data_IF_041033135488
#
_entry.id   IF_041033135488
#
_cell.length_a   1.000
_cell.length_b   1.000
_cell.length_c   1.000
_cell.angle_alpha   90.00
_cell.angle_beta   90.00
_cell.angle_gamma   90.00
#
_symmetry.space_group_name_H-M   'P 1'
#
loop_
_entity.id
_entity.type
_entity.pdbx_description
1 polymer ?
#
# COMPACT_ATOMS: atom_id res chain seq x y z
N UNK A 1 55.16 0.41 -52.86
CA UNK A 1 54.08 1.22 -52.12
C UNK A 1 54.25 0.58 -50.68
N UNK A 2 54.75 1.74 -49.69
CA UNK A 2 54.63 1.47 -48.36
C UNK A 2 52.99 1.51 -47.57
N UNK A 3 52.80 0.33 -46.78
CA UNK A 3 51.34 0.59 -45.89
C UNK A 3 51.96 1.50 -44.73
N UNK A 4 51.06 2.32 -44.74
CA UNK A 4 51.10 3.45 -43.84
C UNK A 4 50.60 2.43 -42.43
N UNK A 5 50.95 3.41 -41.29
CA UNK A 5 50.95 2.49 -40.13
C UNK A 5 49.55 2.70 -39.41
N UNK A 6 48.58 2.07 -38.69
CA UNK A 6 47.25 2.15 -38.10
C UNK A 6 47.63 3.12 -36.92
N UNK A 7 46.44 4.43 -36.53
CA UNK A 7 46.76 5.21 -35.63
C UNK A 7 46.27 3.84 -34.32
N UNK A 8 46.62 4.16 -32.93
CA UNK A 8 46.59 3.10 -31.79
C UNK A 8 45.36 4.11 -31.25
N UNK A 9 44.35 3.50 -31.15
CA UNK A 9 43.54 3.72 -29.98
C UNK A 9 43.65 4.40 -28.61
N UNK A 10 43.69 5.33 -28.09
CA UNK A 10 44.18 5.76 -26.39
C UNK A 10 43.47 5.17 -25.77
N UNK A 11 44.11 4.02 -25.09
CA UNK A 11 43.28 3.53 -23.61
C UNK A 11 42.93 4.53 -22.66
N UNK A 12 41.79 4.81 -22.34
CA UNK A 12 40.87 5.51 -21.33
C UNK A 12 41.35 4.96 -20.06
N UNK A 13 41.77 5.49 -19.22
CA UNK A 13 42.37 4.79 -17.73
C UNK A 13 41.06 5.14 -17.12
N UNK A 14 39.95 4.70 -16.50
CA UNK A 14 38.80 4.64 -15.69
C UNK A 14 39.69 5.01 -14.21
N UNK A 15 39.48 5.70 -13.87
CA UNK A 15 39.89 5.93 -12.19
C UNK A 15 39.03 4.88 -11.57
N UNK A 16 39.85 4.24 -10.60
CA UNK A 16 38.52 4.07 -9.34
C UNK A 16 38.04 4.46 -8.74
N UNK A 17 37.03 4.66 -8.18
CA UNK A 17 36.29 5.97 -7.43
C UNK A 17 36.21 7.11 -7.39
N UNK A 18 34.47 6.77 -8.09
CA UNK A 18 33.76 8.07 -8.31
C UNK A 18 32.32 8.18 -6.89
N UNK A 19 32.79 8.62 -5.81
CA UNK A 19 31.49 8.22 -5.09
C UNK A 19 30.40 8.56 -5.32
N UNK A 20 30.09 9.36 -6.52
CA UNK A 20 28.55 10.27 -6.95
C UNK A 20 27.34 9.51 -7.51
N UNK A 21 27.88 8.24 -7.77
CA UNK A 21 26.82 7.83 -8.67
C UNK A 21 25.84 6.75 -8.00
N UNK A 22 25.57 6.55 -6.32
CA UNK A 22 25.05 6.28 -5.41
C UNK A 22 23.20 6.82 -4.99
N UNK A 23 23.03 7.87 -5.60
CA UNK A 23 21.94 8.68 -5.51
C UNK A 23 21.03 8.54 -6.07
N UNK A 24 21.52 8.15 -7.68
CA UNK A 24 20.58 8.19 -8.67
C UNK A 24 19.98 7.00 -9.47
N UNK A 25 19.25 6.27 -8.33
CA UNK A 25 18.54 4.53 -8.70
C UNK A 25 17.55 4.50 -7.64
N UNK A 26 16.95 5.45 -7.39
CA UNK A 26 15.91 5.52 -6.27
C UNK A 26 14.11 6.01 -7.22
N UNK A 27 14.38 5.97 -8.73
CA UNK A 27 13.82 6.51 -9.07
C UNK A 27 12.80 5.33 -10.08
N UNK A 28 12.17 4.40 -9.55
CA UNK A 28 11.67 3.44 -10.28
C UNK A 28 10.48 4.43 -11.38
N UNK A 29 11.09 3.78 -12.62
CA UNK A 29 10.55 4.00 -13.71
C UNK A 29 9.27 3.66 -13.82
N UNK A 30 8.34 3.47 -13.20
CA UNK A 30 6.81 3.96 -13.42
C UNK A 30 6.24 3.97 -14.97
N UNK A 31 6.97 3.90 -16.08
CA UNK A 31 7.09 4.48 -16.94
C UNK A 31 6.71 3.19 -17.94
N UNK A 32 7.74 2.14 -17.76
CA UNK A 32 7.85 1.40 -18.99
C UNK A 32 7.10 0.28 -18.46
N UNK A 33 6.45 0.02 -17.38
CA UNK A 33 5.11 -0.80 -17.28
C UNK A 33 3.96 -0.58 -18.18
N UNK A 34 3.36 0.81 -18.54
CA UNK A 34 2.32 1.19 -18.99
C UNK A 34 2.43 0.56 -20.33
N UNK A 35 3.51 0.77 -20.86
CA UNK A 35 3.67 0.40 -22.59
C UNK A 35 3.04 -1.61 -22.55
N UNK A 36 3.71 -1.68 -21.98
CA UNK A 36 3.18 -3.29 -21.50
C UNK A 36 2.06 -3.49 -21.07
N UNK A 37 0.93 -3.20 -21.09
CA UNK A 37 -0.51 -3.38 -20.44
C UNK A 37 -1.36 -3.05 -21.81
N UNK A 38 -1.06 -2.34 -22.76
CA UNK A 38 -1.59 -1.42 -23.78
C UNK A 38 -2.55 -2.58 -24.32
N UNK A 39 -3.23 -2.93 -24.88
CA UNK A 39 -4.27 -3.57 -26.15
C UNK A 39 -3.44 -3.58 -27.26
N UNK A 40 -3.17 -3.76 -28.08
CA UNK A 40 -3.27 -3.81 -29.40
C UNK A 40 -4.45 -3.41 -30.37
N UNK A 41 -5.41 -3.69 -29.95
CA UNK A 41 -6.62 -3.41 -30.44
C UNK A 41 -7.77 -2.54 -29.72
N UNK A 42 -7.97 -1.58 -29.99
CA UNK A 42 -9.05 -1.10 -28.56
C UNK A 42 -10.56 -1.22 -28.91
N UNK A 43 -11.10 -2.58 -28.98
CA UNK A 43 -12.69 -2.99 -28.41
C UNK A 43 -13.24 -2.16 -27.77
N UNK A 44 -14.49 -2.11 -28.27
CA UNK A 44 -15.75 -1.41 -27.20
C UNK A 44 -15.73 -1.60 -25.74
N UNK A 45 -15.34 -3.24 -25.66
CA UNK A 45 -15.46 -3.81 -24.42
C UNK A 45 -14.53 -3.46 -23.32
N UNK A 46 -13.18 -2.97 -24.62
CA UNK A 46 -12.18 -2.37 -23.37
C UNK A 46 -12.02 -0.97 -23.23
N UNK A 47 -12.91 -0.01 -23.88
CA UNK A 47 -13.42 1.33 -24.04
C UNK A 47 -14.25 0.75 -22.25
N UNK A 48 -15.60 0.00 -22.43
CA UNK A 48 -16.04 -0.09 -21.12
C UNK A 48 -15.01 -0.38 -20.26
N UNK A 49 -14.20 -1.42 -19.87
CA UNK A 49 -13.82 -1.93 -19.14
C UNK A 49 -13.10 -0.31 -18.26
N UNK A 50 -12.58 0.32 -19.42
CA UNK A 50 -10.99 1.45 -19.05
C UNK A 50 -12.38 2.83 -18.36
N UNK A 51 -13.65 2.75 -18.74
CA UNK A 51 -14.35 3.39 -18.53
C UNK A 51 -14.75 2.83 -16.82
N UNK A 52 -14.98 1.68 -16.58
CA UNK A 52 -15.33 1.07 -15.32
C UNK A 52 -14.22 1.16 -14.16
N UNK A 53 -12.82 1.21 -14.94
CA UNK A 53 -11.54 1.31 -14.29
C UNK A 53 -11.74 2.75 -13.42
N UNK A 54 -11.97 3.70 -14.50
CA UNK A 54 -11.89 5.12 -13.97
C UNK A 54 -12.68 5.41 -12.87
N UNK A 55 -13.92 4.41 -12.81
CA UNK A 55 -15.49 4.98 -12.41
C UNK A 55 -14.87 4.69 -11.07
N UNK A 56 -14.05 3.26 -10.91
CA UNK A 56 -13.75 2.53 -9.78
C UNK A 56 -12.47 3.65 -9.31
N UNK A 57 -11.02 3.66 -9.75
CA UNK A 57 -10.15 4.54 -9.70
C UNK A 57 -11.17 6.03 -8.59
N UNK A 58 -11.77 6.54 -8.89
CA UNK A 58 -12.62 7.74 -9.03
C UNK A 58 -13.36 7.45 -7.23
N UNK A 59 -14.05 5.89 -7.06
CA UNK A 59 -14.59 5.77 -6.04
C UNK A 59 -13.29 5.40 -5.02
N UNK A 60 -12.49 4.88 -5.27
CA UNK A 60 -11.27 4.39 -4.65
C UNK A 60 -10.58 5.64 -4.06
N UNK A 61 -10.45 6.83 -4.84
CA UNK A 61 -9.74 8.01 -4.74
C UNK A 61 -10.84 9.13 -3.90
N UNK A 62 -12.09 8.91 -3.86
CA UNK A 62 -12.88 9.96 -2.72
C UNK A 62 -13.57 9.06 -1.76
N UNK A 63 -13.91 7.55 -1.81
CA UNK A 63 -14.53 6.67 -0.97
C UNK A 63 -13.60 5.81 -0.08
N UNK A 64 -12.02 5.25 -0.61
CA UNK A 64 -11.58 4.51 -0.38
C UNK A 64 -10.94 3.27 1.34
N UNK A 65 -11.47 5.30 2.16
CA UNK A 65 -10.99 4.24 3.33
C UNK A 65 -12.58 4.04 3.72
N UNK A 66 -14.05 4.56 3.82
CA UNK A 66 -14.89 4.00 3.81
C UNK A 66 -15.36 2.24 2.93
N UNK A 67 -14.90 2.22 1.74
CA UNK A 67 -14.92 1.12 0.99
C UNK A 67 -13.82 0.14 1.71
N UNK A 68 -12.87 0.54 2.13
CA UNK A 68 -12.00 -0.53 2.98
C UNK A 68 -12.78 -1.33 4.43
N UNK A 69 -13.78 -0.65 4.97
CA UNK A 69 -14.34 -0.89 5.88
C UNK A 69 -15.37 -1.94 5.56
N UNK A 70 -16.16 -1.22 4.59
CA UNK A 70 -17.16 -1.99 3.86
C UNK A 70 -16.29 -3.66 3.17
N UNK A 71 -15.13 -3.22 2.85
CA UNK A 71 -14.76 -4.46 2.02
C UNK A 71 -14.70 -5.56 3.37
N UNK A 72 -13.94 -5.11 4.75
CA UNK A 72 -13.26 -6.11 5.63
C UNK A 72 -14.70 -6.59 5.98
N UNK A 73 -16.07 -6.17 6.49
CA UNK A 73 -17.07 -6.29 6.74
C UNK A 73 -18.57 -7.37 5.68
N UNK A 74 -17.64 -7.34 4.31
CA UNK A 74 -17.90 -8.41 3.26
C UNK A 74 -17.04 -9.62 3.45
N UNK A 75 -15.56 -9.21 3.45
CA UNK A 75 -15.59 -10.39 3.26
C UNK A 75 -15.10 -11.60 4.40
N UNK A 76 -15.92 -10.42 5.83
CA UNK A 76 -15.72 -11.00 7.35
C UNK A 76 -17.31 -12.28 7.07
N UNK A 77 -17.91 -11.37 6.46
CA UNK A 77 -19.69 -12.20 6.06
C UNK A 77 -19.28 -13.39 4.85
N UNK A 78 -18.37 -13.32 4.30
CA UNK A 78 -18.21 -14.44 3.24
C UNK A 78 -17.32 -14.98 3.47
N UNK A 79 -16.17 -15.27 4.51
CA UNK A 79 -15.88 -16.31 5.68
C UNK A 79 -16.76 -17.35 6.23
N UNK A 80 -17.14 -16.56 7.56
CA UNK A 80 -18.35 -17.22 7.76
C UNK A 80 -19.82 -18.19 6.99
N UNK A 81 -20.06 -17.49 5.93
CA UNK A 81 -20.70 -17.88 5.24
C UNK A 81 -20.31 -19.10 4.31
N UNK A 82 -19.43 -19.27 4.21
CA UNK A 82 -18.32 -20.12 3.68
C UNK A 82 -17.79 -21.42 4.10
N UNK A 83 -17.53 -20.73 5.60
CA UNK A 83 -17.55 -21.89 6.47
C UNK A 83 -18.64 -22.90 6.98
N UNK A 84 -20.17 -21.50 7.08
CA UNK A 84 -20.94 -22.54 7.57
C UNK A 84 -21.50 -23.36 6.03
N UNK A 85 -21.53 -22.89 4.89
CA UNK A 85 -21.78 -23.47 3.58
C UNK A 85 -21.52 -24.72 3.98
N UNK A 86 -20.10 -24.94 4.03
CA UNK A 86 -19.06 -26.13 3.80
C UNK A 86 -19.21 -27.21 5.03
N UNK A 87 -19.65 -27.07 6.74
CA UNK A 87 -19.73 -27.21 7.53
C UNK A 87 -21.26 -28.27 6.97
N UNK A 88 -22.33 -27.27 6.34
CA UNK A 88 -23.56 -27.52 5.92
C UNK A 88 -23.45 -28.52 5.11
N UNK A 89 -22.50 -28.52 3.66
CA UNK A 89 -22.36 -29.39 2.98
C UNK A 89 -22.30 -31.24 3.26
N UNK A 90 -21.49 -31.13 4.61
CA UNK A 90 -21.36 -32.31 4.94
C UNK A 90 -22.43 -32.77 5.88
N UNK A 91 -23.37 -32.10 6.59
CA UNK A 91 -24.15 -32.54 7.15
C UNK A 91 -25.58 -33.16 5.93
N UNK A 92 -25.42 -32.15 5.04
CA UNK A 92 -26.26 -32.71 3.83
C UNK A 92 -26.04 -34.09 2.74
N UNK A 93 -24.90 -34.55 2.75
CA UNK A 93 -24.30 -35.48 3.06
C UNK A 93 -25.06 -37.13 3.84
N UNK A 94 -25.66 -37.01 4.49
CA UNK A 94 -25.89 -37.83 5.41
C UNK A 94 -27.23 -38.44 5.62
N UNK A 95 -28.27 -37.20 5.13
CA UNK A 95 -29.55 -38.07 4.65
C UNK A 95 -30.50 -37.44 3.56
N UNK A 96 -30.78 -38.09 2.30
CA UNK A 96 -31.00 -37.36 1.00
C UNK A 96 -32.71 -37.06 1.11
N UNK A 97 -33.25 -37.74 1.93
CA UNK A 97 -35.29 -37.60 2.16
C UNK A 97 -35.20 -36.37 2.37
N UNK A 98 -34.14 -35.67 3.07
CA UNK A 98 -34.64 -34.26 3.90
C UNK A 98 -34.15 -33.27 3.29
N UNK A 99 -33.34 -33.12 1.70
CA UNK A 99 -32.56 -32.12 1.49
C UNK A 99 -33.11 -30.94 1.22
N UNK A 100 -34.61 -30.39 1.41
CA UNK A 100 -35.05 -29.25 0.92
C UNK A 100 -34.53 -28.60 2.01
N UNK A 101 -35.56 -28.67 3.14
CA UNK A 101 -35.35 -28.77 4.86
C UNK A 101 -33.92 -28.36 5.48
N UNK A 102 -33.08 -29.25 4.95
CA UNK A 102 -31.77 -28.65 5.42
C UNK A 102 -30.79 -28.14 5.04
N UNK A 103 -31.29 -27.85 3.39
CA UNK A 103 -30.65 -26.85 2.61
C UNK A 103 -31.01 -25.29 2.84
N UNK A 104 -32.46 -25.44 3.30
CA UNK A 104 -33.11 -23.98 3.82
C UNK A 104 -32.56 -23.62 4.84
N UNK A 105 -31.98 -24.29 5.86
CA UNK A 105 -31.72 -23.89 7.43
C UNK A 105 -29.99 -23.06 7.13
N UNK A 106 -29.53 -24.68 6.09
CA UNK A 106 -28.04 -24.19 6.19
C UNK A 106 -27.42 -22.48 5.66
N UNK A 107 -28.59 -21.96 4.45
CA UNK A 107 -28.46 -20.77 4.17
C UNK A 107 -28.93 -19.74 5.53
N UNK A 108 -30.39 -20.01 5.78
CA UNK A 108 -30.95 -19.35 6.88
C UNK A 108 -29.53 -18.82 8.12
N UNK A 109 -29.30 -20.01 8.65
CA UNK A 109 -27.89 -20.18 9.29
C UNK A 109 -26.52 -19.28 9.08
N UNK A 110 -26.43 -19.80 7.83
CA UNK A 110 -24.72 -18.86 6.85
C UNK A 110 -25.09 -17.86 6.65
N UNK A 111 -26.70 -17.36 6.75
CA UNK A 111 -26.61 -15.44 6.51
C UNK A 111 -26.93 -14.95 8.18
N UNK A 112 -27.33 -15.64 9.05
CA UNK A 112 -26.90 -15.19 10.52
C UNK A 112 -25.57 -15.23 11.07
N UNK A 113 -25.07 -16.24 10.74
CA UNK A 113 -23.48 -16.22 10.89
C UNK A 113 -22.99 -14.99 10.01
N UNK A 114 -22.86 -15.24 9.18
CA UNK A 114 -22.74 -14.31 7.88
C UNK A 114 -22.82 -12.61 8.71
N UNK A 115 -23.79 -12.10 9.03
CA UNK A 115 -24.60 -10.69 9.46
C UNK A 115 -23.16 -10.74 10.98
N UNK A 116 -23.48 -11.39 11.61
CA UNK A 116 -22.57 -11.75 13.12
C UNK A 116 -21.37 -11.26 12.66
N UNK A 117 -20.33 -12.29 12.02
CA UNK A 117 -19.17 -12.11 11.77
C UNK A 117 -18.99 -10.76 11.10
N UNK A 118 -19.74 -10.26 10.29
CA UNK A 118 -19.40 -8.78 9.32
C UNK A 118 -19.69 -7.54 10.66
N UNK A 119 -20.34 -7.52 11.90
CA UNK A 119 -20.76 -6.84 12.62
C UNK A 119 -19.57 -6.93 13.42
N UNK A 120 -19.30 -7.75 13.98
CA UNK A 120 -18.27 -8.13 14.90
C UNK A 120 -16.57 -7.69 14.60
N UNK A 121 -16.64 -8.17 13.15
CA UNK A 121 -15.27 -7.61 12.35
C UNK A 121 -14.78 -5.95 12.47
N UNK A 122 -16.21 -5.60 11.98
CA UNK A 122 -16.54 -3.98 12.18
C UNK A 122 -15.93 -3.33 13.64
N UNK A 123 -16.49 -4.22 14.46
CA UNK A 123 -16.16 -3.69 16.14
C UNK A 123 -14.60 -4.11 15.70
N UNK A 124 -14.18 -4.86 15.52
CA UNK A 124 -12.55 -5.47 15.86
C UNK A 124 -11.91 -4.75 14.68
N UNK A 125 -12.15 -4.23 13.66
CA UNK A 125 -11.05 -3.26 12.59
C UNK A 125 -10.67 -2.15 13.66
N UNK A 126 -11.55 -1.06 14.67
CA UNK A 126 -10.44 -0.76 15.41
C UNK A 126 -9.30 -1.17 15.76
N UNK A 127 -9.58 -2.62 16.54
CA UNK A 127 -8.96 -2.88 17.49
C UNK A 127 -7.51 -3.17 16.14
N UNK A 128 -7.91 -4.33 15.54
CA UNK A 128 -6.67 -4.06 13.96
C UNK A 128 -5.99 -3.16 13.68
N UNK A 129 -6.84 -2.15 13.34
CA UNK A 129 -6.16 -1.02 12.88
C UNK A 129 -4.65 -0.33 13.80
N UNK A 130 -5.54 -0.27 15.25
CA UNK A 130 -4.73 -0.10 16.10
C UNK A 130 -3.24 -0.94 16.35
N UNK A 131 -3.42 -2.13 16.36
CA UNK A 131 -2.65 -3.24 16.44
C UNK A 131 -1.50 -2.72 15.05
N UNK A 132 -2.19 -2.77 14.21
CA UNK A 132 -1.26 -2.43 12.93
C UNK A 132 -0.01 -1.25 13.10
N UNK A 133 -1.28 -0.05 13.58
CA UNK A 133 -0.34 1.06 13.71
C UNK A 133 0.70 0.46 14.94
N UNK A 134 0.17 0.39 16.37
CA UNK A 134 1.29 -0.13 16.90
C UNK A 134 2.73 -1.13 16.50
N UNK A 135 2.19 -2.08 15.46
CA UNK A 135 3.18 -3.25 15.40
C UNK A 135 4.04 -2.24 13.65
N UNK A 136 3.66 -0.96 13.30
CA UNK A 136 4.24 -0.95 12.01
C UNK A 136 5.38 0.50 12.49
N UNK A 137 4.33 1.44 13.75
CA UNK A 137 5.69 1.88 14.56
C UNK A 137 6.68 1.80 15.17
N UNK A 138 6.38 0.20 16.26
CA UNK A 138 6.77 -0.64 16.60
C UNK A 138 8.72 -0.34 15.90
N UNK A 139 8.14 -1.40 14.58
CA UNK A 139 9.05 -1.63 13.58
C UNK A 139 10.05 -0.17 12.75
N UNK A 140 9.50 1.03 12.77
CA UNK A 140 9.57 2.33 12.66
C UNK A 140 11.11 2.22 13.33
N UNK A 141 10.59 2.60 14.66
CA UNK A 141 10.35 2.77 16.21
C UNK A 141 12.29 2.10 16.23
N UNK A 142 12.00 0.55 15.97
CA UNK A 142 13.57 -0.30 15.85
C UNK A 142 14.48 -0.04 14.96
N UNK A 143 14.07 0.58 13.49
CA UNK A 143 14.27 0.42 12.70
C UNK A 143 15.58 2.16 12.98
N UNK A 144 14.49 3.15 13.39
CA UNK A 144 15.51 4.50 13.96
C UNK A 144 16.13 3.78 14.70
N UNK A 145 16.47 2.88 15.99
CA UNK A 145 17.05 2.69 16.98
C UNK A 145 18.68 2.37 15.89
N UNK A 146 18.38 1.19 15.24
CA UNK A 146 19.46 0.61 14.76
C UNK A 146 20.21 1.92 13.86
N UNK A 147 19.32 2.69 13.37
CA UNK A 147 20.29 3.93 12.05
C UNK A 147 20.74 4.82 13.43
N UNK A 148 20.54 5.10 14.09
CA UNK A 148 21.54 5.86 15.20
C UNK A 148 22.33 5.09 15.61
N UNK A 149 22.70 3.27 16.61
CA UNK A 149 23.58 2.84 16.87
C UNK A 149 24.64 2.64 15.55
N UNK A 150 23.98 1.74 14.48
CA UNK A 150 24.84 2.12 13.14
C UNK A 150 26.01 3.99 12.96
N UNK A 151 24.98 4.65 13.22
CA UNK A 151 25.79 6.40 12.72
C UNK A 151 26.59 6.45 14.06
N UNK A 152 25.70 6.63 15.08
CA UNK A 152 27.17 6.46 16.63
C UNK A 152 28.23 5.29 16.04
N UNK A 153 28.40 4.73 15.56
CA UNK A 153 29.00 3.78 16.12
C UNK A 153 30.61 3.96 15.21
N UNK A 154 30.50 5.22 14.30
CA UNK A 154 31.52 5.44 13.38
C UNK A 154 32.44 6.36 14.00
N UNK A 155 31.81 7.58 15.14
CA UNK A 155 32.61 8.56 15.96
C UNK A 155 33.51 7.69 16.75
N UNK A 156 32.96 6.75 17.23
CA UNK A 156 33.28 6.17 18.70
C UNK A 156 34.41 5.03 17.78
N UNK A 157 34.43 3.98 16.99
CA UNK A 157 35.20 3.57 16.37
C UNK A 157 36.55 4.09 16.13
N UNK A 158 36.49 5.46 15.73
CA UNK A 158 37.59 6.38 15.23
C UNK A 158 38.52 6.80 16.28
N UNK A 159 37.67 7.25 17.84
CA UNK A 159 38.45 7.89 19.06
C UNK A 159 38.63 7.27 19.56
N UNK A 160 38.58 5.22 19.65
CA UNK A 160 39.48 4.50 20.40
C UNK A 160 40.47 3.73 19.59
N UNK A 161 41.89 3.90 19.73
CA UNK A 161 42.89 3.35 20.01
C UNK A 161 43.29 2.23 20.68
N UNK A 162 41.89 1.81 21.48
CA UNK A 162 42.04 0.84 22.30
C UNK A 162 41.03 0.25 21.95
N UNK A 163 41.23 -1.24 22.49
CA UNK A 163 40.30 -2.13 21.97
C UNK A 163 38.55 -2.25 22.07
N UNK A 164 37.72 -1.96 20.90
CA UNK A 164 36.31 -2.30 20.90
C UNK A 164 35.58 -2.54 22.27
N UNK A 165 34.64 -1.71 22.80
CA UNK A 165 33.90 -2.22 23.74
C UNK A 165 32.87 -3.02 23.75
N UNK A 166 33.05 -4.55 23.59
CA UNK A 166 32.15 -5.54 22.95
C UNK A 166 30.99 -5.46 24.36
N UNK A 167 29.35 -5.52 23.77
CA UNK A 167 28.58 -5.61 24.50
C UNK A 167 27.50 -4.41 24.31
N UNK A 168 28.42 -3.09 24.13
CA UNK A 168 27.77 -1.73 23.77
C UNK A 168 26.52 -2.15 23.14
N UNK A 169 26.18 -2.56 22.01
CA UNK A 169 25.09 -2.39 21.04
C UNK A 169 23.96 -2.83 21.51
N UNK A 170 24.36 -4.14 22.52
CA UNK A 170 22.92 -4.61 22.99
C UNK A 170 22.20 -3.92 24.73
N UNK A 171 23.20 -3.07 25.23
CA UNK A 171 22.95 -2.78 26.11
C UNK A 171 22.63 -1.19 25.81
N UNK A 172 23.14 -0.17 24.80
CA UNK A 172 22.08 0.64 24.24
C UNK A 172 20.74 0.77 23.61
N UNK A 173 20.51 -0.71 22.84
CA UNK A 173 19.53 -1.12 22.27
C UNK A 173 18.47 -1.56 23.05
N UNK A 174 18.98 -1.82 23.90
CA UNK A 174 17.65 -2.28 25.42
C UNK A 174 17.22 -0.74 25.86
N UNK A 175 18.28 -0.47 26.24
CA UNK A 175 17.74 0.88 27.41
C UNK A 175 17.34 1.88 26.23
N UNK A 176 17.55 2.30 24.95
CA UNK A 176 16.74 3.28 24.43
C UNK A 176 15.94 3.12 23.39
N UNK A 177 16.29 1.93 22.60
CA UNK A 177 15.16 1.01 21.95
C UNK A 177 13.64 0.65 22.70
N UNK A 178 13.76 0.02 23.75
CA UNK A 178 12.52 -0.30 24.51
C UNK A 178 11.29 1.25 24.59
N UNK A 179 11.99 2.22 25.16
CA UNK A 179 11.15 3.96 25.03
C UNK A 179 10.58 4.01 23.53
N UNK A 180 11.87 3.85 22.55
CA UNK A 180 11.96 4.54 21.29
C UNK A 180 10.37 3.73 20.98
N UNK A 181 10.74 3.02 20.71
CA UNK A 181 9.85 2.05 20.21
C UNK A 181 8.42 1.98 20.45
N UNK A 182 8.04 2.07 21.80
CA UNK A 182 6.96 2.11 22.53
C UNK A 182 6.45 4.03 22.05
N UNK A 183 6.87 5.04 22.17
CA UNK A 183 7.05 6.03 21.86
C UNK A 183 6.51 6.24 20.39
N UNK A 184 6.99 5.94 19.49
CA UNK A 184 7.49 5.71 17.72
C UNK A 184 6.38 4.76 18.06
N UNK A 185 5.68 3.87 18.62
CA UNK A 185 4.37 2.96 18.31
C UNK A 185 2.86 3.98 18.27
N UNK A 186 3.02 4.23 19.99
CA UNK A 186 1.88 5.37 20.67
C UNK A 186 1.70 6.50 19.84
N UNK A 187 3.06 7.15 19.08
CA UNK A 187 2.53 8.19 17.88
C UNK A 187 2.31 8.04 16.68
N UNK A 188 2.69 6.69 16.28
CA UNK A 188 2.21 6.24 14.80
C UNK A 188 0.89 5.77 15.14
N UNK A 189 0.41 5.07 16.11
CA UNK A 189 -0.91 4.81 15.93
C UNK A 189 -1.99 5.74 15.30
N UNK A 190 -2.46 6.89 15.61
CA UNK A 190 -3.13 7.90 14.44
C UNK A 190 -2.75 7.88 13.03
N UNK A 191 -1.60 7.93 12.62
CA UNK A 191 -1.05 7.70 11.52
C UNK A 191 -1.48 6.67 10.37
N UNK A 192 -1.75 5.53 11.01
CA UNK A 192 -2.10 4.50 9.86
C UNK A 192 -3.54 4.98 9.17
N UNK A 193 -4.34 5.51 9.73
CA UNK A 193 -5.55 6.16 9.03
C UNK A 193 -5.53 7.21 8.16
N UNK A 194 -4.69 7.61 8.09
CA UNK A 194 -4.56 9.03 7.65
C UNK A 194 -3.18 8.42 6.22
N UNK A 195 -2.50 7.62 6.75
CA UNK A 195 -1.64 6.68 5.67
C UNK A 195 -2.39 5.73 4.77
N UNK A 196 -3.53 5.18 5.14
CA UNK A 196 -4.58 4.47 4.35
C UNK A 196 -5.26 5.54 3.85
N UNK A 197 -6.23 6.49 3.49
CA UNK A 197 -6.63 7.59 3.26
C UNK A 197 -6.03 8.01 2.37
N UNK A 198 -4.27 8.49 2.36
CA UNK A 198 -3.31 8.75 1.45
C UNK A 198 -3.14 7.55 0.32
N UNK A 199 -2.79 6.33 1.10
CA UNK A 199 -2.72 5.69 -0.11
C UNK A 199 -3.73 5.15 -1.09
N UNK A 200 -5.06 5.74 -0.37
CA UNK A 200 -6.69 5.07 -1.28
C UNK A 200 -6.73 6.18 -2.58
N UNK A 201 -6.46 7.30 -1.58
CA UNK A 201 -6.30 8.64 -2.55
C UNK A 201 -5.24 8.42 -3.62
N UNK A 202 -4.01 8.17 -3.46
CA UNK A 202 -2.72 7.82 -3.98
C UNK A 202 -3.15 6.72 -5.50
N UNK A 203 -3.72 5.90 -4.50
CA UNK A 203 -4.09 4.56 -5.46
C UNK A 203 -4.93 4.62 -6.49
N UNK A 204 -6.24 5.67 -5.97
CA UNK A 204 -7.61 5.57 -6.81
C UNK A 204 -7.29 7.10 -8.16
N UNK A 205 -6.13 7.83 -8.18
CA UNK A 205 -5.71 9.31 -8.95
C UNK A 205 -5.20 8.14 -10.05
N UNK A 206 -4.06 7.06 -9.53
CA UNK A 206 -3.05 7.03 -10.10
C UNK A 206 -4.16 5.82 -11.30
N UNK A 207 -4.63 5.23 -10.51
CA UNK A 207 -6.15 4.14 -11.69
C UNK A 207 -7.09 5.39 -12.52
N UNK A 208 -7.18 6.12 -11.83
CA UNK A 208 -8.14 7.32 -13.00
C UNK A 208 -7.37 7.46 -13.97
N UNK A 209 -6.15 8.85 -13.29
CA UNK A 209 -5.12 8.98 -14.50
C UNK A 209 -4.60 7.85 -16.00
N UNK A 210 -4.14 6.56 -15.24
CA UNK A 210 -4.04 5.72 -16.67
C UNK A 210 -5.03 5.85 -16.86
N UNK A 211 -6.33 4.73 -16.46
CA UNK A 211 -7.72 4.25 -17.25
C UNK A 211 -7.70 5.43 -18.50
N UNK A 212 -7.91 6.92 -18.09
CA UNK A 212 -8.26 8.38 -18.91
C UNK A 212 -7.02 8.46 -20.15
N UNK A 213 -5.69 8.17 -19.81
CA UNK A 213 -4.83 8.35 -20.76
C UNK A 213 -5.15 6.95 -21.80
N UNK A 214 -5.45 5.91 -21.37
CA UNK A 214 -5.51 4.40 -21.82
C UNK A 214 -7.00 4.78 -22.67
N UNK A 215 -8.27 5.37 -21.94
CA UNK A 215 -9.45 5.89 -23.03
C UNK A 215 -8.76 7.26 -23.97
N UNK A 216 -8.53 8.21 -23.36
CA UNK A 216 -8.04 8.83 -24.74
C UNK A 216 -7.20 8.79 -26.01
N UNK A 217 -5.94 7.54 -25.71
CA UNK A 217 -5.26 6.80 -26.59
C UNK A 217 -6.38 6.06 -27.09
N UNK A 218 -7.18 5.12 -26.72
CA UNK A 218 -8.49 4.40 -27.76
C UNK A 218 -9.17 5.19 -28.65
N UNK A 219 -9.21 6.38 -28.23
CA UNK A 219 -10.19 7.92 -28.90
C UNK A 219 -9.65 8.43 -29.93
N UNK A 220 -8.14 8.46 -30.23
CA UNK A 220 -7.26 8.93 -31.37
C UNK A 220 -7.34 9.75 -30.60
N UNK A 221 -7.43 10.31 -29.77
CA UNK A 221 -6.92 12.46 -29.35
C UNK A 221 -5.83 12.45 -29.51
N UNK A 222 -5.76 13.41 -29.99
CA UNK A 222 -3.91 13.66 -29.88
C UNK A 222 -3.22 14.05 -28.75
N UNK A 223 -2.33 13.66 -28.33
CA UNK A 223 -1.88 13.06 -26.85
C UNK A 223 -0.87 14.25 -26.49
N UNK A 224 0.20 15.00 -27.37
CA UNK A 224 1.28 15.69 -27.69
C UNK A 224 1.52 16.50 -26.66
N UNK A 225 0.23 17.07 -25.60
CA UNK A 225 0.35 17.88 -24.59
C UNK A 225 0.77 16.38 -23.61
N UNK A 226 -0.37 15.85 -23.49
CA UNK A 226 -1.06 15.14 -22.04
C UNK A 226 -0.12 13.71 -22.27
N UNK A 227 0.79 13.59 -22.99
CA UNK A 227 1.92 12.24 -23.06
C UNK A 227 3.03 12.60 -22.52
N UNK A 228 3.49 14.49 -21.31
CA UNK A 228 4.37 14.78 -21.13
C UNK A 228 4.14 14.28 -19.23
N UNK A 229 5.00 13.67 -19.08
CA UNK A 229 4.97 12.93 -17.94
C UNK A 229 5.09 13.95 -16.78
N UNK A 230 5.33 15.23 -16.98
CA UNK A 230 5.05 16.11 -15.99
C UNK A 230 3.62 16.74 -15.66
N UNK A 231 2.59 16.60 -16.51
CA UNK A 231 1.68 17.08 -16.85
C UNK A 231 0.68 15.40 -16.33
N UNK A 232 0.62 14.22 -16.36
CA UNK A 232 0.71 13.12 -15.96
C UNK A 232 0.88 13.25 -13.91
N UNK A 233 1.81 13.58 -14.12
CA UNK A 233 2.33 13.69 -12.52
C UNK A 233 1.28 14.37 -11.80
N UNK A 234 1.25 15.88 -12.47
CA UNK A 234 0.71 16.81 -11.86
C UNK A 234 -0.89 16.87 -11.31
N UNK A 235 -2.00 15.80 -12.35
CA UNK A 235 -3.02 15.61 -12.45
C UNK A 235 -2.96 14.77 -11.33
N UNK A 236 -2.27 13.37 -11.26
CA UNK A 236 -2.37 12.86 -10.35
C UNK A 236 -1.98 13.35 -8.86
N UNK A 237 -0.96 14.22 -8.92
CA UNK A 237 -1.19 14.73 -7.64
C UNK A 237 -1.95 15.83 -7.00
N UNK A 238 -2.66 16.54 -8.10
CA UNK A 238 -4.35 17.48 -7.99
C UNK A 238 -5.18 16.17 -7.38
N UNK A 239 -5.39 15.70 -8.01
CA UNK A 239 -6.28 14.18 -8.22
C UNK A 239 -6.38 13.45 -6.14
N UNK A 240 -5.53 13.04 -5.98
CA UNK A 240 -4.86 12.58 -4.54
C UNK A 240 -4.89 13.61 -3.30
N UNK A 241 -4.89 14.69 -3.79
CA UNK A 241 -4.86 16.09 -2.47
C UNK A 241 -6.23 16.42 -2.46
N UNK A 242 -6.88 16.60 -3.72
CA UNK A 242 -8.32 16.29 -3.42
C UNK A 242 -9.01 15.33 -2.88
N UNK A 243 -9.05 13.91 -3.57
CA UNK A 243 -9.39 12.75 -2.80
C UNK A 243 -8.79 12.36 -1.31
N UNK A 244 -7.74 13.12 -0.70
CA UNK A 244 -6.85 12.77 0.37
C UNK A 244 -7.50 14.07 1.19
N UNK A 245 -8.19 15.52 1.17
CA UNK A 245 -8.90 16.36 1.35
C UNK A 245 -10.26 15.57 1.51
N UNK A 246 -11.24 15.72 0.58
CA UNK A 246 -12.41 15.11 0.98
C UNK A 246 -12.05 13.73 1.86
N UNK A 247 -11.69 12.96 1.81
CA UNK A 247 -11.76 11.51 2.52
C UNK A 247 -11.47 11.79 4.20
N UNK A 248 -10.37 13.05 4.46
CA UNK A 248 -10.27 13.82 5.82
C UNK A 248 -11.13 14.64 6.42
N UNK A 249 -12.05 15.35 5.20
CA UNK A 249 -13.52 16.67 5.91
C UNK A 249 -14.60 15.34 6.03
N UNK A 250 -14.79 14.53 5.27
CA UNK A 250 -15.84 13.56 5.31
C UNK A 250 -16.05 12.29 6.69
N UNK A 251 -14.58 12.58 7.14
CA UNK A 251 -14.43 11.90 8.26
C UNK A 251 -15.13 12.08 9.41
N UNK A 252 -15.92 10.55 10.32
CA UNK A 252 -17.01 10.99 10.77
C UNK A 252 -16.52 11.66 12.14
N UNK A 253 -16.05 12.88 12.79
CA UNK A 253 -15.34 13.09 13.95
C UNK A 253 -16.00 12.42 15.46
N UNK A 254 -17.22 11.80 15.16
CA UNK A 254 -17.63 11.05 16.05
C UNK A 254 -16.95 10.01 17.29
N UNK A 255 -15.84 9.65 16.48
CA UNK A 255 -14.61 8.97 17.25
C UNK A 255 -13.33 9.32 18.32
N UNK A 256 -13.07 11.19 17.30
CA UNK A 256 -12.41 11.70 18.49
C UNK A 256 -12.73 12.78 19.54
N UNK A 257 -13.91 12.81 19.36
CA UNK A 257 -14.69 13.22 20.80
C UNK A 257 -14.16 12.36 22.16
N UNK A 258 -14.70 11.31 22.17
CA UNK A 258 -14.35 10.27 22.96
C UNK A 258 -12.67 9.73 23.41
N UNK A 259 -12.00 9.97 22.75
CA UNK A 259 -10.49 9.99 22.50
C UNK A 259 -9.51 11.22 23.18
N UNK A 260 -10.75 12.55 23.32
CA UNK A 260 -10.41 13.43 24.18
C UNK A 260 -10.91 13.73 25.45
N UNK A 261 -11.89 12.43 26.14
CA UNK A 261 -12.41 12.92 27.15
C UNK A 261 -11.84 11.54 28.07
N UNK A 262 -11.04 10.53 27.50
CA UNK A 262 -9.68 9.80 28.51
C UNK A 262 -8.56 9.93 28.37
#
# INVERSE_FOLDING_TARGET
>A
MAQAPRPSKPACPCPRNCPGHLVQRAAMPFGSSVDELLPEECDASTIGLLAVGCLLGLVLCFCGYRLYFSALAVFAFLLAFTAEAALGAVWLGQDPREQGSKKALVVVCGLLWGTMAAVLCMKLAKFVHMLIGFLGGAAIGAGMVLLVVYVSQQPINEMEEAEPFKGWEQFASVTVGVPVVLVVGCLCRGFTTTLLMGATAIGGAVVVVLSAVLLMRCAEVDMDVLGKNAVQAGLMAVLAAFGFALQYCTQPRAGQERERET
#
